data_IF_121727736616
#
_entry.id   IF_121727736616
#
_cell.length_a   1.000
_cell.length_b   1.000
_cell.length_c   1.000
_cell.angle_alpha   90.00
_cell.angle_beta   90.00
_cell.angle_gamma   90.00
#
_symmetry.space_group_name_H-M   'P 1'
#
loop_
_entity.id
_entity.type
_entity.pdbx_description
1 polymer ?
#
# COMPACT_ATOMS: atom_id res chain seq x y z
N UNK A 1 -2.26 3.22 -11.54
CA UNK A 1 -3.23 3.23 -12.42
C UNK A 1 -3.92 1.61 -10.90
N UNK A 2 -5.41 2.64 -10.59
CA UNK A 2 -5.89 1.79 -9.63
C UNK A 2 -6.16 0.34 -10.06
N UNK A 3 -6.12 -0.84 -9.00
CA UNK A 3 -6.21 -2.46 -9.51
C UNK A 3 -7.39 -2.83 -8.43
N UNK A 4 -7.92 -3.56 -8.74
CA UNK A 4 -8.77 -4.36 -7.91
C UNK A 4 -8.20 -5.81 -7.73
N UNK A 5 -8.41 -6.50 -6.60
CA UNK A 5 -8.45 -7.40 -6.02
C UNK A 5 -9.51 -8.87 -6.38
N UNK A 6 -9.02 -9.47 -7.12
CA UNK A 6 -10.19 -10.33 -7.89
C UNK A 6 -11.29 -11.38 -7.04
N UNK A 7 -10.77 -11.50 -5.99
CA UNK A 7 -11.46 -12.54 -4.92
C UNK A 7 -12.27 -11.63 -4.01
N UNK A 8 -11.60 -10.52 -3.03
CA UNK A 8 -12.72 -9.92 -2.63
C UNK A 8 -12.86 -8.31 -3.15
N UNK A 9 -12.69 -8.19 -4.32
CA UNK A 9 -13.10 -6.66 -5.05
C UNK A 9 -12.72 -5.78 -4.38
N UNK A 10 -12.26 -5.44 -3.06
CA UNK A 10 -10.97 -4.56 -2.82
C UNK A 10 -10.30 -3.68 -3.80
N UNK A 11 -10.38 -2.11 -4.06
CA UNK A 11 -9.91 -1.53 -4.76
C UNK A 11 -8.34 -1.30 -4.29
N UNK A 12 -7.08 -1.06 -4.64
CA UNK A 12 -5.92 -0.85 -4.54
C UNK A 12 -5.67 0.52 -5.19
N UNK A 13 -5.12 1.27 -4.58
CA UNK A 13 -4.51 2.46 -5.88
C UNK A 13 -3.39 2.28 -6.88
N UNK A 14 -2.57 1.65 -6.22
CA UNK A 14 -1.15 0.86 -6.90
C UNK A 14 -1.05 0.07 -6.27
N UNK A 15 -1.03 -1.31 -7.45
CA UNK A 15 -0.59 -2.35 -6.83
C UNK A 15 0.71 -2.40 -7.75
N UNK A 16 1.97 -3.06 -6.77
CA UNK A 16 3.31 -3.91 -7.57
C UNK A 16 3.19 -4.91 -7.02
N UNK A 17 3.00 -5.71 -8.12
CA UNK A 17 3.19 -7.55 -8.44
C UNK A 17 4.66 -7.84 -7.80
N UNK A 18 4.43 -8.91 -7.40
CA UNK A 18 6.12 -9.84 -7.25
C UNK A 18 6.33 -9.87 -8.47
N UNK A 19 7.52 -9.81 -8.71
CA UNK A 19 8.44 -10.08 -9.91
C UNK A 19 8.03 -11.99 -10.51
N UNK A 20 7.73 -12.44 -11.57
CA UNK A 20 7.15 -13.57 -11.66
C UNK A 20 5.67 -14.16 -12.09
N UNK A 21 5.43 -14.50 -13.17
CA UNK A 21 4.42 -15.16 -13.40
C UNK A 21 4.30 -16.74 -12.94
N UNK A 22 3.66 -17.01 -11.79
CA UNK A 22 3.44 -17.89 -11.35
C UNK A 22 1.65 -17.69 -10.27
N UNK A 23 0.47 -18.34 -11.36
CA UNK A 23 0.49 -19.76 -11.51
C UNK A 23 0.27 -20.14 -10.33
N UNK A 24 -1.14 -20.79 -10.03
CA UNK A 24 -1.96 -21.57 -9.27
C UNK A 24 -1.36 -21.59 -7.79
N UNK A 25 -2.43 -21.21 -6.88
CA UNK A 25 -1.86 -20.90 -5.20
C UNK A 25 -2.02 -22.25 -4.54
N UNK A 26 -0.28 -21.85 -4.51
CA UNK A 26 -0.04 -23.11 -3.58
C UNK A 26 -0.17 -23.27 -1.87
N UNK A 27 -0.58 -24.28 -1.42
CA UNK A 27 -0.71 -24.03 0.33
C UNK A 27 1.23 -23.51 0.84
N UNK A 28 0.71 -22.31 1.29
CA UNK A 28 1.71 -21.51 2.07
C UNK A 28 1.96 -20.29 1.20
N UNK A 29 1.09 -19.58 0.74
CA UNK A 29 0.48 -18.08 0.42
C UNK A 29 2.11 -17.00 0.63
N UNK A 30 2.85 -17.02 -1.08
CA UNK A 30 3.38 -16.41 -1.25
C UNK A 30 2.64 -14.88 -1.01
N UNK A 31 3.05 -13.65 -0.65
CA UNK A 31 2.90 -12.77 -1.08
C UNK A 31 1.91 -12.40 -2.04
N UNK A 32 0.75 -11.67 -2.37
CA UNK A 32 0.45 -11.40 -3.56
C UNK A 32 0.73 -10.43 -3.96
N UNK A 33 1.83 -9.08 -3.41
CA UNK A 33 2.09 -7.96 -3.86
C UNK A 33 2.29 -7.06 -2.80
N UNK A 34 2.80 -5.67 -3.21
CA UNK A 34 2.75 -4.74 -2.15
C UNK A 34 1.11 -3.91 -2.82
N UNK A 35 0.62 -3.84 -1.96
CA UNK A 35 -0.68 -2.71 -1.63
C UNK A 35 -0.05 -1.09 -1.18
N UNK A 36 0.15 0.02 -2.11
CA UNK A 36 -0.20 1.14 -2.05
C UNK A 36 -0.96 1.77 -2.04
N UNK A 37 -1.70 2.82 -0.95
CA UNK A 37 -2.65 3.25 -0.45
C UNK A 37 -2.11 4.93 -0.55
N UNK A 38 -2.56 5.68 -1.38
CA UNK A 38 -2.42 7.35 -1.37
C UNK A 38 -3.33 8.05 -0.42
N UNK A 39 -3.11 8.15 0.64
CA UNK A 39 -3.78 8.52 1.82
C UNK A 39 -4.01 10.20 1.76
N UNK A 40 -5.08 10.80 1.20
CA UNK A 40 -5.73 12.34 1.31
C UNK A 40 -6.01 12.68 2.41
N UNK A 41 -6.21 14.20 2.91
CA UNK A 41 -6.72 14.45 4.15
C UNK A 41 -7.87 13.94 4.90
N UNK A 42 -8.74 13.19 3.84
CA UNK A 42 -10.43 12.52 4.52
C UNK A 42 -9.77 11.04 5.13
N UNK A 43 -8.56 10.94 5.13
CA UNK A 43 -8.16 9.84 5.30
C UNK A 43 -7.90 9.28 6.94
N UNK A 44 -7.73 10.65 7.45
CA UNK A 44 -7.27 10.77 8.95
C UNK A 44 -8.70 12.00 9.80
N UNK A 45 -8.35 11.41 11.21
CA UNK A 45 -9.19 11.86 12.22
C UNK A 45 -8.80 13.90 11.79
N UNK A 46 -9.57 14.72 11.37
CA UNK A 46 -9.95 15.84 11.31
C UNK A 46 -7.73 16.41 11.60
N UNK A 47 -7.66 17.56 12.21
CA UNK A 47 -6.37 18.09 12.31
C UNK A 47 -5.45 16.98 13.11
N UNK A 48 -5.04 15.98 13.03
CA UNK A 48 -4.27 14.58 13.11
C UNK A 48 -3.70 13.66 12.11
N UNK A 49 -2.66 13.31 12.41
CA UNK A 49 -2.08 12.17 11.10
C UNK A 49 -2.70 10.77 11.91
N UNK A 50 -3.60 10.75 13.00
CA UNK A 50 -4.70 9.11 13.08
C UNK A 50 -5.37 8.63 11.90
N UNK A 51 -5.24 8.01 11.12
CA UNK A 51 -6.16 7.45 10.24
C UNK A 51 -7.69 6.69 11.18
N UNK A 52 -8.41 7.53 9.83
CA UNK A 52 -10.31 6.94 10.48
C UNK A 52 -10.06 5.24 10.59
N UNK A 53 -11.71 4.96 11.17
CA UNK A 53 -11.71 3.39 11.13
C UNK A 53 -11.84 2.85 9.78
N UNK A 54 -12.60 3.44 8.75
CA UNK A 54 -12.25 2.66 7.32
C UNK A 54 -11.09 2.62 6.71
N UNK A 55 -10.06 3.47 6.85
CA UNK A 55 -8.27 3.48 6.12
C UNK A 55 -8.28 2.04 7.25
N UNK A 56 -8.23 2.36 8.88
CA UNK A 56 -7.38 1.23 9.30
C UNK A 56 -7.67 0.04 8.92
N UNK A 57 -9.15 0.13 8.79
CA UNK A 57 -10.19 -1.33 8.48
C UNK A 57 -9.10 -1.79 6.73
N UNK A 58 -9.59 -0.92 5.91
CA UNK A 58 -8.77 -1.43 4.40
C UNK A 58 -7.86 -1.86 4.73
N UNK A 59 -6.57 -1.56 5.42
CA UNK A 59 -5.57 -1.91 5.71
C UNK A 59 -4.95 -3.32 5.86
N UNK A 60 -5.85 -3.24 7.48
CA UNK A 60 -6.12 -4.92 7.74
C UNK A 60 -6.38 -5.72 7.18
N UNK A 61 -7.63 -5.40 6.13
CA UNK A 61 -7.92 -6.48 5.17
C UNK A 61 -7.19 -6.79 3.97
N UNK A 62 -6.64 -5.87 3.40
CA UNK A 62 -5.46 -5.72 2.46
C UNK A 62 -4.18 -6.98 2.97
N UNK A 63 -3.69 -6.77 4.16
CA UNK A 63 -2.89 -7.15 4.89
C UNK A 63 -3.10 -9.23 4.66
N UNK A 64 -4.55 -9.13 5.64
CA UNK A 64 -5.21 -10.63 5.65
C UNK A 64 -5.63 -10.93 4.57
N UNK A 65 -5.39 -10.43 3.45
CA UNK A 65 -5.67 -11.16 2.17
C UNK A 65 -4.69 -11.30 1.08
N UNK A 66 -2.96 -11.18 2.17
CA UNK A 66 -1.58 -11.17 1.68
C UNK A 66 -1.12 -10.62 1.08
N UNK A 67 -1.57 -9.20 0.72
CA UNK A 67 -0.38 -7.76 0.54
C UNK A 67 0.20 -7.34 1.58
N UNK A 68 0.80 -6.93 1.29
CA UNK A 68 1.57 -5.97 2.04
C UNK A 68 1.22 -4.82 1.81
N UNK A 69 0.60 -3.91 2.83
CA UNK A 69 -0.08 -2.59 2.94
C UNK A 69 0.85 -1.56 2.87
N UNK A 70 0.72 -0.46 2.10
CA UNK A 70 1.62 0.23 2.75
C UNK A 70 0.84 1.63 2.60
N UNK A 71 1.05 2.96 3.08
CA UNK A 71 0.60 4.13 3.32
C UNK A 71 1.43 5.32 2.77
N UNK A 72 1.52 5.65 1.30
CA UNK A 72 1.58 7.06 1.15
C UNK A 72 0.83 8.25 1.86
N UNK A 73 0.97 8.46 2.88
CA UNK A 73 0.07 9.79 3.42
C UNK A 73 0.48 11.14 2.96
N UNK A 74 -0.66 11.97 2.48
CA UNK A 74 -0.24 13.34 1.92
C UNK A 74 0.25 14.42 2.50
N UNK A 75 0.25 14.09 4.22
CA UNK A 75 1.14 15.46 5.06
C UNK A 75 3.03 15.01 4.85
N UNK A 76 3.36 13.73 4.59
CA UNK A 76 4.88 13.46 4.43
C UNK A 76 5.23 13.64 2.78
N UNK A 77 4.58 13.17 2.28
CA UNK A 77 4.32 13.52 0.29
C UNK A 77 4.87 15.23 0.28
N UNK A 78 3.99 16.23 1.01
CA UNK A 78 3.86 17.37 0.72
C UNK A 78 4.87 18.20 1.66
N UNK A 79 5.22 17.58 2.83
CA UNK A 79 6.70 17.98 3.23
C UNK A 79 7.66 17.88 2.57
N UNK A 80 7.73 17.61 1.71
CA UNK A 80 8.94 16.82 0.93
C UNK A 80 9.24 17.59 -0.38
N UNK A 81 10.11 18.33 -0.35
CA UNK A 81 10.45 18.96 -1.69
C UNK A 81 9.92 18.14 -2.74
N UNK A 82 10.08 18.36 -4.16
CA UNK A 82 10.17 17.53 -5.28
C UNK A 82 10.65 16.68 -5.82
N UNK A 83 12.08 16.89 -5.75
CA UNK A 83 13.22 16.28 -5.76
C UNK A 83 13.31 15.07 -5.29
N UNK A 84 13.02 15.50 -4.23
CA UNK A 84 13.33 14.21 -2.80
C UNK A 84 12.18 13.17 -2.84
N UNK A 85 10.83 13.34 -3.31
CA UNK A 85 9.87 12.55 -3.41
C UNK A 85 9.90 11.19 -3.92
N UNK A 86 10.77 10.93 -5.22
CA UNK A 86 11.48 10.04 -5.73
C UNK A 86 12.18 9.04 -4.84
N UNK A 87 13.10 9.65 -4.34
CA UNK A 87 14.12 8.75 -3.51
C UNK A 87 13.16 8.46 -2.16
N UNK A 88 12.07 9.19 -1.53
CA UNK A 88 11.41 8.83 -0.30
C UNK A 88 11.03 7.49 -0.87
N UNK A 89 10.23 8.19 -2.04
CA UNK A 89 9.09 6.82 -2.51
C UNK A 89 9.87 5.97 -2.93
N UNK A 90 11.38 5.52 -2.92
CA UNK A 90 11.76 4.92 -3.52
C UNK A 90 12.27 4.29 -2.69
N UNK A 91 12.60 4.41 -1.10
CA UNK A 91 12.83 3.80 -0.09
C UNK A 91 12.40 3.30 0.85
N UNK A 92 10.22 4.04 1.08
CA UNK A 92 9.51 3.23 1.36
C UNK A 92 8.77 2.04 0.66
N UNK A 93 9.00 1.86 -0.43
CA UNK A 93 9.22 0.92 -1.36
C UNK A 93 10.16 -0.51 -1.55
N UNK A 94 11.57 0.24 -0.72
CA UNK A 94 12.39 -1.05 -0.54
C UNK A 94 12.08 -1.63 0.50
N UNK A 95 11.41 -0.70 1.19
CA UNK A 95 11.19 -1.32 2.89
C UNK A 95 10.18 -2.09 2.43
N UNK A 96 9.23 -1.96 2.13
CA UNK A 96 7.85 -3.05 1.72
C UNK A 96 8.86 -3.86 0.58
N UNK A 97 9.66 -4.03 -0.07
CA UNK A 97 9.77 -5.30 -0.50
C UNK A 97 10.54 -6.17 0.02
N UNK A 98 11.10 -5.73 1.33
CA UNK A 98 12.12 -6.54 1.67
C UNK A 98 13.29 -6.54 1.75
N UNK A 99 13.91 -5.47 1.38
CA UNK A 99 15.28 -4.89 1.44
C UNK A 99 15.66 -4.45 2.31
N UNK A 100 17.12 -5.47 2.52
CA UNK A 100 17.77 -5.64 3.48
C UNK A 100 18.03 -5.18 5.33
#
# INVERSE_FOLDING_TARGET
QEAVDPVSGYSIDILIKPLGDIGERAEGQRALGVAIEVDGPSHFLGNSTQPTGNTKLKRRLLNELGYRAVSVPFWEWDARKKEARDAWLGNLLSDALGGT
#
